data_IF_104615046568
#
_entry.id   IF_104615046568
#
_cell.length_a   1.000
_cell.length_b   1.000
_cell.length_c   1.000
_cell.angle_alpha   90.00
_cell.angle_beta   90.00
_cell.angle_gamma   90.00
#
_symmetry.space_group_name_H-M   'P 1'
#
loop_
_entity.id
_entity.type
_entity.pdbx_description
1 polymer ?
#
# COMPACT_ATOMS: atom_id res chain seq x y z
N UNK A 1 15.78 -1.79 17.97
CA UNK A 1 14.23 -1.23 18.75
C UNK A 1 13.19 -2.05 18.01
N UNK A 2 12.72 -2.96 18.50
CA UNK A 2 11.50 -3.75 18.19
C UNK A 2 10.41 -3.52 17.82
N UNK A 3 9.09 -3.38 16.60
CA UNK A 3 8.66 -2.61 16.34
C UNK A 3 7.87 -2.92 16.63
N UNK A 4 6.16 -2.36 16.91
CA UNK A 4 4.86 -1.91 17.44
C UNK A 4 3.84 -1.79 16.28
N UNK A 5 2.93 -2.54 15.89
CA UNK A 5 1.61 -2.27 16.04
C UNK A 5 1.19 -0.69 15.07
N UNK A 6 1.41 0.07 15.94
CA UNK A 6 1.35 1.61 15.81
C UNK A 6 2.41 2.03 15.03
N UNK A 7 3.66 1.62 14.64
CA UNK A 7 4.22 1.89 13.81
C UNK A 7 4.44 1.34 12.59
N UNK A 8 3.17 0.08 11.99
CA UNK A 8 3.32 -0.05 10.88
C UNK A 8 1.94 0.51 10.21
N UNK A 9 0.90 1.01 11.24
CA UNK A 9 -0.31 1.99 10.82
C UNK A 9 0.55 3.68 10.40
N UNK A 10 1.42 4.00 10.77
CA UNK A 10 2.29 4.87 10.21
C UNK A 10 2.90 4.87 9.46
N UNK A 11 3.01 3.64 8.87
CA UNK A 11 4.03 4.07 7.84
C UNK A 11 2.85 3.99 6.50
N UNK A 12 1.60 3.02 6.84
CA UNK A 12 0.78 3.15 6.07
C UNK A 12 0.06 4.31 5.35
N UNK A 13 -0.05 5.12 6.88
CA UNK A 13 -0.32 6.62 6.52
C UNK A 13 0.37 7.39 5.88
N UNK A 14 1.97 7.21 6.21
CA UNK A 14 2.94 8.59 5.66
C UNK A 14 3.09 7.77 3.63
N UNK A 15 3.10 6.52 3.76
CA UNK A 15 3.30 5.93 2.46
C UNK A 15 1.73 6.74 1.66
N UNK A 16 0.51 6.73 1.79
CA UNK A 16 -0.34 6.82 1.53
C UNK A 16 -0.15 8.73 0.40
N UNK A 17 0.46 9.00 2.17
CA UNK A 17 0.35 10.71 1.78
C UNK A 17 1.36 11.22 0.83
N UNK A 18 2.69 10.23 0.58
CA UNK A 18 3.55 10.13 -0.41
C UNK A 18 2.86 9.66 -1.88
N UNK A 19 2.60 8.68 -1.64
CA UNK A 19 1.72 8.71 -3.07
C UNK A 19 1.20 9.78 -3.53
N UNK A 20 -0.34 10.31 -2.58
CA UNK A 20 -1.22 11.32 -3.19
C UNK A 20 -0.12 12.08 -3.55
N UNK A 21 0.80 13.30 -2.79
CA UNK A 21 1.64 13.86 -3.10
C UNK A 21 2.59 13.58 -4.55
N UNK A 22 3.14 12.14 -4.62
CA UNK A 22 3.01 12.44 -6.41
C UNK A 22 2.48 12.31 -6.98
N UNK A 23 1.27 11.55 -6.83
CA UNK A 23 -0.03 12.13 -8.34
C UNK A 23 -0.78 13.54 -8.19
N UNK A 24 -0.65 14.44 -7.33
CA UNK A 24 -1.49 15.45 -6.77
C UNK A 24 -1.41 16.91 -7.91
N UNK A 25 -0.06 16.76 -8.42
CA UNK A 25 0.28 17.11 -9.80
C UNK A 25 -0.15 16.70 -11.19
N UNK A 26 -0.89 15.58 -11.24
CA UNK A 26 -0.94 14.88 -12.57
C UNK A 26 -2.37 14.53 -13.24
N UNK A 27 -2.32 14.80 -14.12
CA UNK A 27 -3.74 14.19 -14.49
C UNK A 27 -3.07 12.99 -15.06
N UNK A 28 -4.19 11.78 -15.46
CA UNK A 28 -4.57 10.43 -15.82
C UNK A 28 -2.92 10.00 -16.87
N UNK A 29 -3.12 11.15 -18.12
CA UNK A 29 -2.00 11.15 -19.41
C UNK A 29 -0.55 11.28 -18.78
N UNK A 30 -0.27 12.20 -18.01
CA UNK A 30 0.83 13.01 -17.62
C UNK A 30 1.50 11.71 -16.60
N UNK A 31 0.49 11.23 -15.39
CA UNK A 31 0.95 10.10 -14.86
C UNK A 31 1.41 8.83 -16.05
N UNK A 32 0.53 8.53 -16.47
CA UNK A 32 0.68 7.28 -17.88
C UNK A 32 2.17 7.76 -18.20
N UNK A 33 2.81 8.62 -18.37
CA UNK A 33 4.20 9.00 -19.27
C UNK A 33 5.27 9.63 -18.06
N UNK A 34 4.47 9.57 -17.25
CA UNK A 34 6.03 9.81 -15.77
C UNK A 34 6.41 8.26 -15.28
N UNK A 35 7.12 7.32 -16.18
CA UNK A 35 7.38 5.97 -15.34
C UNK A 35 8.25 6.45 -13.52
N UNK A 36 8.81 7.42 -14.01
CA UNK A 36 9.26 7.64 -12.08
C UNK A 36 7.86 7.81 -11.51
N UNK A 37 7.03 8.65 -11.55
CA UNK A 37 5.64 8.31 -10.38
C UNK A 37 5.41 6.86 -10.57
N UNK A 38 4.97 6.59 -11.67
CA UNK A 38 4.30 5.09 -11.78
C UNK A 38 5.47 3.68 -10.80
N UNK A 39 6.89 3.87 -10.66
CA UNK A 39 7.35 3.15 -10.12
C UNK A 39 7.29 3.87 -8.49
N UNK A 40 7.66 4.77 -8.24
CA UNK A 40 7.30 5.37 -6.86
C UNK A 40 5.97 5.39 -6.19
N UNK A 41 4.69 4.88 -6.74
CA UNK A 41 3.55 4.46 -6.46
C UNK A 41 3.36 2.90 -6.24
N UNK A 42 3.98 2.06 -7.55
CA UNK A 42 3.92 0.76 -7.02
C UNK A 42 4.72 0.55 -5.63
N UNK A 43 5.76 1.12 -6.07
CA UNK A 43 6.61 1.18 -4.50
C UNK A 43 6.02 1.27 -3.20
N UNK A 44 5.14 2.13 -3.53
CA UNK A 44 4.51 2.82 -2.43
C UNK A 44 3.11 1.81 -1.89
N UNK A 45 2.67 1.07 -2.94
CA UNK A 45 1.96 0.02 -2.41
C UNK A 45 2.09 -1.21 -2.50
N UNK A 46 3.56 -1.58 -2.61
CA UNK A 46 4.47 -2.43 -2.00
C UNK A 46 4.15 -3.10 -0.49
N UNK A 47 4.72 -1.35 0.23
CA UNK A 47 5.32 -1.15 1.71
C UNK A 47 3.99 -1.06 2.14
N UNK A 48 2.52 -0.43 1.99
CA UNK A 48 1.25 -0.59 2.30
C UNK A 48 1.05 -1.83 2.65
N UNK A 49 1.16 -2.73 1.72
CA UNK A 49 0.92 -4.54 2.12
C UNK A 49 1.75 -5.26 3.10
N UNK A 50 2.76 -5.03 2.80
CA UNK A 50 3.53 -5.59 3.84
C UNK A 50 3.11 -4.81 5.60
N UNK A 51 3.47 -3.70 5.33
CA UNK A 51 2.96 -2.93 6.68
C UNK A 51 1.46 -3.63 7.15
N UNK A 52 0.80 -3.65 6.20
CA UNK A 52 -0.82 -4.59 6.66
C UNK A 52 -0.73 -5.56 7.16
N UNK A 53 -0.04 -6.53 6.80
CA UNK A 53 0.64 -8.07 6.53
C UNK A 53 0.94 -8.20 8.18
N UNK A 54 2.01 -6.85 8.65
CA UNK A 54 2.52 -6.98 9.94
C UNK A 54 1.16 -6.19 10.71
N UNK A 55 0.55 -5.73 10.61
CA UNK A 55 -0.63 -5.32 11.69
C UNK A 55 -1.69 -6.42 11.57
N UNK A 56 -2.09 -7.28 10.99
CA UNK A 56 -3.01 -8.13 10.59
C UNK A 56 -2.25 -9.65 11.29
N UNK A 57 -0.94 -9.89 11.50
CA UNK A 57 -0.38 -10.62 12.01
C UNK A 57 -0.12 -10.56 13.49
N UNK A 58 0.34 -9.43 13.92
CA UNK A 58 0.66 -8.59 15.26
C UNK A 58 -0.86 -8.75 15.98
N UNK A 59 -2.23 -7.94 15.20
CA UNK A 59 -3.34 -8.29 15.49
C UNK A 59 -4.62 -8.97 14.92
N UNK A 60 -4.74 -10.30 15.03
CA UNK A 60 -5.59 -11.12 14.02
C UNK A 60 -7.00 -10.56 14.04
N UNK A 61 -7.40 -9.93 15.41
CA UNK A 61 -8.51 -9.67 15.60
C UNK A 61 -9.26 -8.19 15.01
N UNK A 62 -8.44 -7.86 14.29
CA UNK A 62 -8.59 -6.70 12.98
C UNK A 62 -9.60 -6.86 12.33
N UNK A 63 -9.22 -7.96 12.00
CA UNK A 63 -9.97 -8.82 10.40
C UNK A 63 -11.22 -8.99 10.58
N UNK A 64 -11.54 -9.16 11.93
CA UNK A 64 -12.91 -9.50 12.88
C UNK A 64 -13.59 -8.14 12.56
N UNK A 65 -13.01 -7.54 13.73
CA UNK A 65 -13.42 -6.25 13.76
C UNK A 65 -13.92 -5.26 12.55
N UNK A 66 -12.97 -5.66 11.96
CA UNK A 66 -13.24 -4.63 10.64
C UNK A 66 -13.44 -5.61 9.46
N UNK A 67 -14.06 -6.27 9.23
CA UNK A 67 -14.82 -7.94 8.34
C UNK A 67 -14.93 -6.86 7.13
N UNK A 68 -15.60 -5.45 6.92
CA UNK A 68 -15.98 -5.02 5.99
C UNK A 68 -14.27 -4.56 4.83
N UNK A 69 -13.54 -4.37 5.49
CA UNK A 69 -12.09 -4.10 4.78
C UNK A 69 -11.90 -5.47 3.94
N UNK A 70 -11.12 -5.34 2.63
CA UNK A 70 -10.13 -6.53 2.64
C UNK A 70 -9.04 -6.75 2.72
N UNK A 71 -8.92 -7.27 3.74
CA UNK A 71 -7.52 -7.35 4.39
C UNK A 71 -6.05 -8.35 3.33
N UNK A 72 -7.04 -9.05 2.73
CA UNK A 72 -5.99 -10.19 2.03
C UNK A 72 -5.88 -9.22 1.01
N UNK A 73 -6.77 -8.49 0.23
CA UNK A 73 -6.18 -7.96 -1.28
C UNK A 73 -5.54 -6.93 -0.75
N UNK A 74 -5.20 -5.92 0.29
CA UNK A 74 -4.12 -5.30 0.74
C UNK A 74 -2.74 -5.85 1.21
N UNK A 75 -2.84 -6.82 1.73
CA UNK A 75 -1.63 -7.73 2.03
C UNK A 75 -1.01 -7.89 1.02
N UNK A 76 -1.68 -8.47 -0.12
CA UNK A 76 -1.11 -8.98 -1.43
C UNK A 76 -1.13 -8.21 -2.66
N UNK A 77 -1.03 -6.69 -2.08
CA UNK A 77 -1.12 -6.09 -3.39
C UNK A 77 -0.04 -5.61 -4.07
N UNK A 78 1.72 -6.66 -3.93
CA UNK A 78 2.52 -7.11 -4.75
C UNK A 78 1.95 -7.95 -6.03
N UNK A 79 1.30 -8.65 -5.37
CA UNK A 79 0.47 -10.13 -6.41
C UNK A 79 -0.25 -9.57 -7.25
N UNK A 80 -1.09 -8.67 -6.91
CA UNK A 80 -2.06 -8.08 -8.01
C UNK A 80 -1.39 -7.60 -8.99
N UNK A 81 -0.41 -6.37 -8.76
CA UNK A 81 0.48 -5.33 -9.41
C UNK A 81 1.69 -6.11 -10.27
N UNK A 82 2.15 -7.62 -10.04
CA UNK A 82 2.93 -8.27 -10.96
C UNK A 82 1.65 -9.02 -11.68
N UNK A 83 0.47 -9.53 -11.45
CA UNK A 83 -0.24 -9.89 -12.56
C UNK A 83 -0.76 -8.65 -13.49
N UNK A 84 -1.11 -7.80 -13.28
CA UNK A 84 -1.28 -6.19 -14.13
C UNK A 84 -0.18 -6.08 -15.17
N UNK A 85 0.78 -6.46 -14.66
CA UNK A 85 2.44 -6.03 -15.52
C UNK A 85 2.73 -7.12 -16.39
N UNK A 86 2.03 -8.32 -16.63
CA UNK A 86 2.10 -9.34 -17.56
C UNK A 86 1.04 -9.28 -18.26
N UNK A 87 0.40 -8.71 -18.87
CA UNK A 87 -0.08 -8.12 -20.25
C UNK A 87 -0.02 -6.83 -21.09
#
# INVERSE_FOLDING_TARGET
>A
MKRIVKDFLHDILDTINSINRFIDSLNFDDFCEDEKTIFAVIHGLERIGEATKKVTDNLPYVKEKYSNMNWKEIAGMRDILINLSSV
#
